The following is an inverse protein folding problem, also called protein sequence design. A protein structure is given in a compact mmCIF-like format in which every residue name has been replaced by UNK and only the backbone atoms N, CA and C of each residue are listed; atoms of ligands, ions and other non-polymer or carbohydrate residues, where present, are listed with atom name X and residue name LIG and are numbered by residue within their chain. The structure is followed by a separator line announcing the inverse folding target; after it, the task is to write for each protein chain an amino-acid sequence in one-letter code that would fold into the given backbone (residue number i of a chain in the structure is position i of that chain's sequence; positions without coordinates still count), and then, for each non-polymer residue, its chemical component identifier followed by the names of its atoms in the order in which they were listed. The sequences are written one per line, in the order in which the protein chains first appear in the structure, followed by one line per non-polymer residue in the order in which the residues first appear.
data_IF_302152576897
#
_entry.id   IF_302152576897
#
_cell.length_a   1.000
_cell.length_b   1.000
_cell.length_c   1.000
_cell.angle_alpha   90.00
_cell.angle_beta   90.00
_cell.angle_gamma   90.00
#
_symmetry.space_group_name_H-M   'P 1'
#
loop_
_entity.id
_entity.type
_entity.pdbx_description
1 polymer ?
#
# COMPACT_ATOMS: atom_id res chain seq x y z
N UNK A 1 39.40 1.89 15.58
CA UNK A 1 37.84 1.30 15.79
C UNK A 1 38.09 -0.31 16.12
N UNK A 2 37.71 -1.03 16.93
CA UNK A 2 37.47 -2.31 17.05
C UNK A 2 36.83 -3.08 16.68
N UNK A 3 36.28 -3.55 15.57
CA UNK A 3 35.24 -4.27 15.35
C UNK A 3 35.13 -5.87 16.60
N UNK A 4 33.34 -5.35 17.63
CA UNK A 4 33.56 -6.25 18.48
C UNK A 4 33.72 -7.76 18.28
N UNK A 5 33.77 -8.82 18.20
CA UNK A 5 33.98 -10.21 17.73
C UNK A 5 32.57 -10.64 17.76
N UNK A 6 31.83 -9.91 18.87
CA UNK A 6 30.26 -10.41 19.00
C UNK A 6 29.39 -10.00 17.59
N UNK A 7 29.87 -8.89 17.30
CA UNK A 7 29.15 -8.47 16.30
C UNK A 7 29.62 -9.09 14.56
N UNK A 8 30.57 -9.57 14.77
CA UNK A 8 30.79 -10.96 13.63
C UNK A 8 30.49 -12.31 13.58
N UNK A 9 30.11 -12.42 14.81
CA UNK A 9 29.44 -13.85 15.08
C UNK A 9 27.82 -13.99 14.95
N UNK A 10 27.17 -12.94 15.42
CA UNK A 10 25.61 -11.97 14.59
C UNK A 10 25.78 -12.47 13.17
N UNK A 11 26.57 -11.62 12.60
CA UNK A 11 26.28 -11.36 11.17
C UNK A 11 26.67 -12.71 10.54
N UNK A 12 27.32 -13.39 10.48
CA UNK A 12 27.94 -15.18 10.68
C UNK A 12 26.86 -15.80 10.31
N UNK A 13 26.04 -15.61 11.31
CA UNK A 13 24.87 -16.56 11.76
C UNK A 13 23.41 -16.05 11.31
N UNK A 14 23.34 -14.66 10.51
CA UNK A 14 22.48 -14.18 10.16
C UNK A 14 22.27 -14.89 8.54
N UNK A 15 23.69 -14.71 7.87
CA UNK A 15 23.99 -14.97 6.47
C UNK A 15 24.09 -16.36 6.50
N UNK A 16 24.63 -17.11 7.27
CA UNK A 16 24.68 -18.91 7.16
C UNK A 16 23.50 -19.66 7.63
N UNK A 17 22.31 -19.13 8.39
CA UNK A 17 21.15 -19.73 8.52
C UNK A 17 19.92 -18.98 8.17
N UNK A 18 19.96 -18.21 8.54
CA UNK A 18 18.87 -17.29 8.31
C UNK A 18 18.26 -16.45 6.74
N UNK A 19 19.70 -16.02 6.39
CA UNK A 19 19.53 -15.48 4.56
C UNK A 19 19.11 -17.10 3.47
N UNK A 20 19.35 -18.45 4.01
CA UNK A 20 19.04 -19.31 2.86
C UNK A 20 17.63 -19.66 3.32
N UNK A 21 17.33 -19.14 4.06
CA UNK A 21 15.61 -19.74 4.93
C UNK A 21 14.76 -18.40 4.26
N UNK A 22 15.50 -17.32 3.77
CA UNK A 22 14.34 -16.51 3.66
C UNK A 22 14.49 -15.39 2.30
N UNK A 23 15.53 -16.82 1.52
CA UNK A 23 15.38 -16.03 0.14
C UNK A 23 13.90 -16.76 -0.49
N UNK A 24 13.39 -17.46 -0.23
CA UNK A 24 11.74 -18.47 -0.79
C UNK A 24 10.86 -17.17 -0.70
N UNK A 25 11.08 -16.40 0.58
CA UNK A 25 9.77 -15.53 1.03
C UNK A 25 9.80 -14.20 0.73
N UNK A 26 11.24 -13.88 0.40
CA UNK A 26 11.96 -12.85 -0.37
C UNK A 26 11.30 -12.48 -1.87
N UNK A 27 11.37 -13.74 -2.69
CA UNK A 27 11.02 -13.63 -4.17
C UNK A 27 9.44 -13.72 -3.85
N UNK A 28 8.55 -14.73 -2.99
CA UNK A 28 6.96 -14.27 -3.16
C UNK A 28 6.68 -12.87 -3.26
N UNK A 29 7.48 -11.74 -1.57
CA UNK A 29 7.10 -11.10 -1.16
C UNK A 29 6.99 -9.83 -2.82
N UNK A 30 8.31 -9.96 -3.18
CA UNK A 30 8.66 -8.79 -4.23
C UNK A 30 7.59 -9.25 -5.86
N UNK A 31 7.17 -10.98 -5.75
CA UNK A 31 6.67 -10.84 -6.90
C UNK A 31 4.97 -10.42 -6.32
N UNK A 32 4.34 -10.08 -5.30
CA UNK A 32 3.37 -9.95 -4.98
C UNK A 32 3.12 -8.58 -4.78
N UNK A 33 4.37 -8.13 -4.00
CA UNK A 33 4.37 -6.50 -3.96
C UNK A 33 4.30 -5.66 -5.42
N UNK A 34 5.30 -5.99 -6.34
CA UNK A 34 4.70 -6.11 -7.69
C UNK A 34 3.51 -6.36 -8.46
N UNK A 35 2.78 -7.01 -8.08
CA UNK A 35 1.35 -7.16 -8.63
C UNK A 35 0.42 -6.24 -7.61
N UNK A 36 0.43 -5.89 -6.33
CA UNK A 36 -0.18 -4.82 -5.42
C UNK A 36 0.51 -3.10 -6.43
N UNK A 37 1.79 -3.34 -6.81
CA UNK A 37 1.96 -2.26 -7.74
C UNK A 37 1.55 -1.75 -9.06
N UNK A 38 1.13 -2.75 -9.74
CA UNK A 38 0.33 -3.06 -10.60
C UNK A 38 -0.99 -3.08 -10.84
N UNK A 39 -1.64 -3.67 -9.47
CA UNK A 39 -3.40 -3.43 -9.64
C UNK A 39 -3.78 -2.15 -8.63
N UNK A 40 -3.02 -2.05 -7.93
CA UNK A 40 -2.67 -0.51 -7.63
C UNK A 40 -2.87 0.69 -8.73
N UNK A 41 -1.97 0.50 -9.39
CA UNK A 41 -1.58 1.92 -10.92
C UNK A 41 -2.69 1.82 -11.72
N UNK A 42 -3.53 0.18 -12.36
CA UNK A 42 -3.94 0.14 -13.47
C UNK A 42 -5.32 0.82 -12.58
N UNK A 43 -5.85 0.73 -11.19
CA UNK A 43 -7.15 0.77 -10.45
C UNK A 43 -7.27 2.37 -10.50
N UNK A 44 -6.25 2.58 -10.09
CA UNK A 44 -6.14 3.91 -9.66
C UNK A 44 -6.22 5.16 -11.34
N UNK A 45 -5.54 4.91 -12.09
CA UNK A 45 -5.32 5.25 -13.36
C UNK A 45 -7.14 5.15 -14.13
N UNK A 46 -7.34 3.77 -14.34
CA UNK A 46 -8.60 4.27 -14.74
C UNK A 46 -9.83 4.82 -13.83
N UNK A 47 -9.70 4.88 -12.56
CA UNK A 47 -11.14 5.73 -12.10
C UNK A 47 -10.28 6.92 -12.49
N UNK A 48 -9.26 7.72 -12.56
CA UNK A 48 -8.62 9.19 -13.00
C UNK A 48 -8.82 9.08 -14.28
N UNK A 49 -8.95 8.69 -15.29
CA UNK A 49 -8.85 8.60 -16.84
C UNK A 49 -10.38 8.53 -17.17
N UNK A 50 -11.49 8.11 -16.30
CA UNK A 50 -12.55 7.77 -16.44
C UNK A 50 -13.60 9.00 -16.00
N UNK A 51 -14.05 10.19 -17.44
CA UNK A 51 -14.49 11.29 -16.64
C UNK A 51 -16.03 11.19 -15.60
N UNK A 52 -16.57 9.87 -15.92
CA UNK A 52 -17.72 9.78 -15.38
C UNK A 52 -17.28 9.13 -14.01
N UNK A 53 -16.29 8.11 -13.78
CA UNK A 53 -16.06 7.75 -12.42
C UNK A 53 -15.83 9.39 -11.31
N UNK A 54 -14.58 9.48 -12.20
CA UNK A 54 -13.97 10.93 -11.60
C UNK A 54 -15.04 12.34 -11.24
N UNK A 55 -16.17 11.73 -11.03
CA UNK A 55 -17.50 13.11 -10.85
C UNK A 55 -17.80 12.40 -9.48
N UNK A 56 -17.99 10.85 -9.46
CA UNK A 56 -18.04 10.26 -8.38
C UNK A 56 -17.22 10.01 -6.55
N UNK A 57 -17.52 11.23 -5.95
CA UNK A 57 -16.76 10.68 -4.49
C UNK A 57 -16.33 9.40 -4.24
N UNK A 58 -17.22 8.80 -4.20
CA UNK A 58 -16.82 7.34 -3.99
C UNK A 58 -15.64 6.96 -4.99
N UNK A 59 -15.74 7.00 -6.15
CA UNK A 59 -14.74 6.62 -6.75
C UNK A 59 -12.93 7.60 -6.59
N UNK A 60 -12.81 8.52 -6.14
CA UNK A 60 -11.91 9.49 -5.69
C UNK A 60 -11.87 8.83 -4.38
N UNK A 61 -12.74 8.28 -3.61
CA UNK A 61 -12.02 7.91 -2.00
C UNK A 61 -11.13 6.66 -2.57
N UNK A 62 -11.49 5.51 -3.54
CA UNK A 62 -10.88 4.45 -3.96
C UNK A 62 -9.81 4.76 -4.77
N UNK A 63 -9.84 5.74 -5.82
CA UNK A 63 -8.91 6.24 -6.23
C UNK A 63 -7.59 6.66 -5.50
N UNK A 64 -7.86 7.54 -4.47
CA UNK A 64 -6.82 7.97 -3.56
C UNK A 64 -6.16 6.71 -2.49
N UNK A 65 -7.42 5.82 -2.33
CA UNK A 65 -6.94 4.82 -0.95
C UNK A 65 -5.49 4.05 -2.35
N UNK A 66 -5.91 3.45 -3.57
CA UNK A 66 -5.66 2.76 -4.66
C UNK A 66 -3.80 3.46 -4.87
N UNK A 67 -3.99 4.95 -4.45
CA UNK A 67 -2.59 5.96 -5.04
C UNK A 67 -2.31 5.31 -3.78
N UNK A 68 -2.28 5.05 -2.14
CA UNK A 68 -1.44 5.03 -0.86
C UNK A 68 -0.81 3.54 -0.75
N UNK A 69 -1.96 2.50 -1.47
CA UNK A 69 -1.28 1.17 -1.70
C UNK A 69 -0.37 0.73 -2.64
N UNK A 70 -0.44 2.13 -3.63
CA UNK A 70 0.75 1.89 -4.80
C UNK A 70 2.07 2.21 -4.40
N UNK A 71 2.14 3.97 -3.51
CA UNK A 71 3.12 4.04 -3.04
C UNK A 71 3.74 2.98 -1.80
N UNK A 72 2.94 2.37 -1.07
CA UNK A 72 3.44 1.58 0.33
C UNK A 72 4.19 0.42 -0.96
N UNK A 73 3.41 -0.21 -2.14
CA UNK A 73 3.81 -1.75 -2.44
C UNK A 73 4.86 -1.60 -3.19
N UNK A 74 5.33 0.29 -3.58
CA UNK A 74 6.71 0.63 -4.56
C UNK A 74 7.84 0.34 -3.49
N UNK A 75 7.35 1.24 -2.61
CA UNK A 75 8.52 1.07 -1.37
C UNK A 75 9.04 -0.29 -0.95
N UNK A 76 7.96 -1.06 -0.72
CA UNK A 76 8.33 -2.61 -0.15
C UNK A 76 8.97 -3.47 -1.26
N UNK A 77 8.52 -3.28 -2.68
CA UNK A 77 9.13 -3.98 -3.68
C UNK A 77 10.38 -3.77 -4.28
N UNK A 78 10.78 -2.10 -4.10
CA UNK A 78 12.33 -1.65 -3.87
C UNK A 78 13.12 -2.40 -2.77
N UNK A 79 12.34 -2.38 -1.39
CA UNK A 79 12.62 -3.17 -0.67
C UNK A 79 13.19 -4.59 -0.88
N UNK A 80 12.37 -5.41 -1.41
CA UNK A 80 12.68 -6.73 -1.56
C UNK A 80 13.14 -7.05 -3.10
N UNK A 81 13.55 -5.92 -3.66
CA UNK A 81 14.23 -5.85 -4.92
C UNK A 81 16.11 -6.01 -4.52
N UNK A 82 16.07 -5.02 -3.65
CA UNK A 82 17.70 -5.04 -3.19
C UNK A 82 18.07 -6.18 -2.33
N UNK A 83 17.13 -6.68 -1.40
CA UNK A 83 17.06 -7.94 -0.82
C UNK A 83 17.99 -9.15 -1.33
N UNK A 84 17.03 -9.48 -2.62
CA UNK A 84 17.14 -10.08 -3.72
C UNK A 84 18.21 -10.04 -4.61
N UNK A 85 18.37 -9.24 -5.02
CA UNK A 85 19.81 -8.77 -5.96
C UNK A 85 21.08 -8.55 -5.35
N UNK A 86 21.33 -8.67 -4.05
CA UNK A 86 22.72 -8.39 -3.55
C UNK A 86 23.28 -9.57 -3.44
N UNK A 87 24.04 -10.36 -4.03
CA UNK A 87 24.18 -12.12 -4.07
C UNK A 87 25.24 -12.06 -3.07
N UNK A 88 26.16 -10.91 -2.41
CA UNK A 88 26.57 -11.36 -1.70
C UNK A 88 26.81 -10.45 -0.59
N UNK A 89 26.50 -11.49 0.49
CA UNK A 89 26.15 -10.61 2.23
C UNK A 89 27.27 -9.69 2.70
N UNK A 90 27.88 -9.55 2.47
CA UNK A 90 28.74 -7.91 2.59
C UNK A 90 28.13 -6.49 2.19
N UNK A 91 27.73 -6.67 1.04
CA UNK A 91 26.82 -5.59 0.24
C UNK A 91 25.80 -5.68 0.51
N UNK A 92 25.13 -6.36 1.50
CA UNK A 92 23.60 -6.06 1.85
C UNK A 92 23.39 -5.10 3.01
N UNK A 93 24.28 -5.28 3.81
CA UNK A 93 24.49 -4.31 4.77
C UNK A 93 25.33 -2.74 4.38
N UNK A 94 25.66 -2.81 3.01
CA UNK A 94 26.78 -1.61 2.96
C UNK A 94 25.97 -1.12 1.30
N UNK A 95 24.51 -1.10 1.37
CA UNK A 95 23.67 -0.47 0.69
C UNK A 95 24.11 1.47 0.64
N UNK A 96 24.61 1.88 -0.14
CA UNK A 96 24.95 3.13 0.13
C UNK A 96 23.91 3.69 1.41
N UNK A 97 24.09 4.01 2.30
CA UNK A 97 23.11 4.41 3.84
C UNK A 97 21.96 5.29 3.04
N UNK A 98 22.32 6.34 1.98
CA UNK A 98 21.34 7.53 1.02
C UNK A 98 20.07 6.33 0.76
N UNK A 99 20.48 5.06 -0.34
CA UNK A 99 19.35 4.36 -0.73
C UNK A 99 18.88 3.33 0.01
N UNK A 100 19.34 3.22 1.23
CA UNK A 100 18.42 2.31 2.14
C UNK A 100 17.50 3.30 2.86
N UNK A 101 17.72 4.13 3.05
CA UNK A 101 17.64 5.55 3.42
C UNK A 101 15.95 5.47 3.14
N UNK A 102 16.02 5.85 1.49
CA UNK A 102 14.78 6.29 0.45
C UNK A 102 13.76 5.28 0.50
N UNK A 103 14.51 3.76 0.60
CA UNK A 103 13.38 2.97 0.22
C UNK A 103 12.49 2.31 1.36
N UNK A 104 13.36 2.50 2.63
CA UNK A 104 12.59 2.40 4.30
C UNK A 104 11.37 3.59 4.16
N UNK A 105 12.29 5.46 3.97
CA UNK A 105 11.23 6.19 4.11
C UNK A 105 10.06 6.06 3.34
N UNK A 106 10.02 5.58 2.22
CA UNK A 106 9.28 5.27 1.26
C UNK A 106 7.90 4.22 1.27
N UNK A 107 8.96 3.11 2.13
CA UNK A 107 7.69 2.00 2.63
C UNK A 107 7.03 2.67 3.81
N UNK A 108 7.73 3.47 4.93
CA UNK A 108 6.98 3.91 6.26
C UNK A 108 6.24 4.99 5.55
N UNK A 109 6.63 6.01 4.61
CA UNK A 109 5.54 7.24 4.41
C UNK A 109 4.23 6.62 3.55
N UNK A 110 4.10 5.26 2.72
CA UNK A 110 3.47 4.56 2.47
C UNK A 110 2.11 4.19 3.26
N UNK A 111 2.69 3.46 4.14
CA UNK A 111 2.25 2.40 5.10
C UNK A 111 1.49 3.49 5.94
N UNK A 112 1.80 4.97 6.45
CA UNK A 112 1.10 5.92 7.05
C UNK A 112 0.19 6.50 6.20
N UNK A 113 0.22 6.73 4.97
CA UNK A 113 -0.45 7.22 4.66
C UNK A 113 -1.76 5.97 3.86
N UNK A 114 -1.28 5.04 4.24
CA UNK A 114 -2.82 4.20 4.12
C UNK A 114 -3.75 4.22 5.30
N UNK A 115 -2.90 4.23 6.65
CA UNK A 115 -3.56 5.01 8.08
C UNK A 115 -4.12 5.37 8.27
N UNK A 116 -3.70 7.11 7.37
CA UNK A 116 -4.25 8.23 7.39
C UNK A 116 -5.48 8.43 6.71
N UNK A 117 -5.23 8.10 5.19
CA UNK A 117 -6.28 8.14 4.41
C UNK A 117 -7.41 6.75 4.45
N UNK A 118 -7.39 5.82 5.52
CA UNK A 118 -8.38 4.87 5.44
C UNK A 118 -9.37 5.47 6.67
N UNK A 119 -8.05 6.62 7.75
CA UNK A 119 -9.07 7.03 8.85
C UNK A 119 -10.26 8.27 8.36
N UNK A 120 -9.44 8.91 7.42
CA UNK A 120 -10.53 10.20 6.71
C UNK A 120 -11.51 9.56 5.75
N UNK A 121 -11.31 8.60 4.90
CA UNK A 121 -12.46 7.91 4.34
C UNK A 121 -13.41 7.10 5.19
N UNK A 122 -13.16 6.77 6.52
CA UNK A 122 -14.21 5.79 7.38
C UNK A 122 -14.97 7.13 8.10
N UNK A 123 -14.25 8.43 8.19
CA UNK A 123 -15.38 9.80 8.56
C UNK A 123 -16.10 10.05 7.45
N UNK A 124 -15.49 9.89 6.17
CA UNK A 124 -16.12 10.76 5.20
C UNK A 124 -17.09 10.34 5.16
N UNK A 125 -17.25 8.38 4.87
CA UNK A 125 -17.93 7.62 4.54
C UNK A 125 -19.29 7.55 5.03
N UNK A 126 -18.75 7.07 6.64
CA UNK A 126 -19.48 7.48 7.79
C UNK A 126 -20.42 8.84 8.45
N UNK A 127 -19.77 10.10 8.05
CA UNK A 127 -20.43 10.95 8.42
C UNK A 127 -21.21 11.38 7.60
N UNK A 128 -21.20 11.14 5.95
CA UNK A 128 -22.27 11.44 4.98
C UNK A 128 -23.23 10.62 5.00
N UNK A 129 -23.49 8.94 5.66
CA UNK A 129 -24.81 8.63 5.99
C UNK A 129 -25.56 8.83 7.23
N UNK A 130 -24.91 10.26 8.33
CA UNK A 130 -25.31 10.62 8.97
C UNK A 130 -25.92 11.88 8.84
N UNK A 131 -25.61 13.04 8.18
CA UNK A 131 -26.55 14.16 7.72
C UNK A 131 -26.09 14.33 6.03
N UNK A 132 -27.52 14.02 5.40
CA UNK A 132 -27.41 14.19 3.73
C UNK A 132 -27.71 15.67 3.45
N UNK A 133 -27.54 16.59 4.95
CA UNK A 133 -27.91 18.07 4.25
C UNK A 133 -27.23 19.09 4.77
N UNK A 134 -26.26 18.65 5.70
CA UNK A 134 -25.59 19.92 6.82
C UNK A 134 -23.95 20.63 5.91
N UNK A 135 -23.86 20.09 5.41
CA UNK A 135 -22.00 21.12 5.05
C UNK A 135 -22.07 21.65 3.46
N UNK A 136 -22.57 23.11 3.94
CA UNK A 136 -22.22 23.95 3.35
C UNK A 136 -21.14 24.19 2.80
N UNK A 137 -21.38 24.65 1.04
CA UNK A 137 -20.23 24.52 -0.39
C UNK A 137 -18.79 24.86 0.07
N UNK A 138 -18.94 26.17 0.83
CA UNK A 138 -17.60 27.02 1.40
C UNK A 138 -16.84 26.49 2.85
N UNK A 139 -17.09 25.74 3.54
CA UNK A 139 -16.56 25.00 4.27
C UNK A 139 -16.05 23.57 3.67
N UNK A 140 -16.32 23.23 2.78
CA UNK A 140 -15.79 21.69 1.93
C UNK A 140 -14.22 22.08 1.85
N UNK A 141 -14.11 22.89 1.13
CA UNK A 141 -13.07 23.11 0.23
C UNK A 141 -11.45 23.40 1.06
N UNK A 142 -11.95 24.38 2.63
CA UNK A 142 -11.14 24.47 3.48
C UNK A 142 -10.54 22.98 4.19
N UNK A 143 -11.77 22.47 4.83
CA UNK A 143 -11.66 20.97 5.15
C UNK A 143 -11.13 19.75 4.50
N UNK A 144 -11.26 19.75 3.12
CA UNK A 144 -10.04 19.28 2.78
C UNK A 144 -8.71 19.61 2.40
N UNK A 145 -8.47 20.43 2.26
CA UNK A 145 -7.24 20.97 2.33
C UNK A 145 -6.54 20.70 3.97
N UNK A 146 -7.22 21.05 4.42
CA UNK A 146 -6.84 20.65 6.33
C UNK A 146 -6.33 19.28 6.57
N UNK A 147 -6.95 18.28 5.66
CA UNK A 147 -7.20 17.10 5.41
C UNK A 147 -6.12 16.05 5.03
N UNK A 148 -5.68 16.77 4.02
CA UNK A 148 -4.37 16.56 3.50
C UNK A 148 -3.37 17.13 4.06
N UNK A 149 -3.44 18.41 4.31
CA UNK A 149 -2.16 18.86 5.69
C UNK A 149 -2.29 17.46 6.36
N UNK A 150 -2.84 17.67 7.09
CA UNK A 150 -2.62 16.74 8.58
C UNK A 150 -2.13 15.19 7.90
N UNK A 151 -2.80 14.74 6.44
CA UNK A 151 -2.09 13.33 6.24
C UNK A 151 -0.52 13.68 5.96
N UNK A 152 -0.21 14.89 5.17
CA UNK A 152 0.85 15.25 4.64
C UNK A 152 2.15 15.51 6.17
N UNK A 153 1.45 15.78 6.97
CA UNK A 153 2.57 16.62 8.53
C UNK A 153 2.96 15.15 9.04
N UNK A 154 1.21 14.21 9.41
CA UNK A 154 1.76 13.13 10.00
C UNK A 154 2.37 12.33 9.42
N UNK A 155 2.27 12.11 8.12
CA UNK A 155 3.55 10.93 7.41
C UNK A 155 4.58 11.42 7.30
N UNK A 156 5.10 13.13 7.18
CA UNK A 156 6.44 13.72 7.51
C UNK A 156 6.86 13.25 8.73
N UNK A 157 6.36 13.98 9.63
CA UNK A 157 6.22 13.91 11.02
C UNK A 157 6.72 12.40 11.47
N UNK A 158 6.15 11.25 11.48
CA UNK A 158 6.62 10.05 11.61
C UNK A 158 7.38 9.55 11.16
N UNK A 159 7.60 9.29 9.53
CA UNK A 159 9.18 8.88 8.83
C UNK A 159 10.18 9.81 8.93
N UNK A 160 9.99 11.29 9.72
CA UNK A 160 11.33 11.74 10.63
C UNK A 160 11.70 11.24 12.02
N UNK A 161 10.23 10.84 12.34
CA UNK A 161 10.71 10.24 13.83
C UNK A 161 11.60 8.82 14.21
N UNK A 162 10.92 7.93 12.65
CA UNK A 162 11.72 6.61 13.10
C UNK A 162 13.05 6.85 12.57
N UNK A 163 13.47 7.87 11.59
CA UNK A 163 15.00 7.78 11.31
C UNK A 163 15.65 8.94 11.96
N UNK A 164 15.39 9.37 12.44
CA UNK A 164 16.21 10.25 13.49
C UNK A 164 17.20 9.86 14.66
N UNK A 165 16.62 8.71 15.50
CA UNK A 165 17.15 7.83 15.84
C UNK A 165 17.99 6.61 15.14
N UNK A 166 18.10 6.60 14.19
CA UNK A 166 18.52 5.49 13.21
C UNK A 166 20.37 6.11 12.72
N UNK A 167 20.36 7.81 12.20
CA UNK A 167 20.89 8.66 12.56
C UNK A 167 22.36 8.65 13.18
N UNK A 168 22.23 8.58 14.34
CA UNK A 168 23.57 8.64 15.29
C UNK A 168 24.39 7.78 15.85
N UNK A 169 24.08 6.86 15.66
CA UNK A 169 25.08 5.46 15.97
C UNK A 169 25.73 4.92 14.47
N UNK A 170 26.61 5.20 13.98
CA UNK A 170 27.47 5.32 12.82
C UNK A 170 27.71 3.97 12.42
N UNK A 171 27.42 2.60 12.71
CA UNK A 171 27.48 0.98 12.21
C UNK A 171 26.99 0.39 10.61
N UNK A 172 27.50 0.65 9.98
CA UNK A 172 26.98 0.51 8.74
C UNK A 172 26.40 -1.05 8.60
N UNK A 173 25.31 -0.88 9.10
CA UNK A 173 23.99 -1.70 9.43
C UNK A 173 22.63 -0.99 9.29
N UNK A 174 22.19 -0.53 8.08
CA UNK A 174 20.69 -0.52 7.40
C UNK A 174 19.83 -1.59 8.65
N UNK A 175 20.10 -1.94 9.93
CA UNK A 175 19.60 -2.67 10.81
C UNK A 175 18.27 -2.05 11.37
N UNK A 176 17.13 -2.72 10.54
CA UNK A 176 16.04 -2.85 10.96
C UNK A 176 16.09 -3.19 12.71
N UNK A 177 16.98 -3.78 12.98
CA UNK A 177 17.61 -4.40 14.44
C UNK A 177 17.38 -2.45 15.54
N UNK A 178 17.91 -1.55 15.07
CA UNK A 178 18.48 -0.33 15.67
C UNK A 178 16.69 -0.01 15.58
N UNK A 179 16.24 0.12 14.61
CA UNK A 179 14.38 0.76 14.90
C UNK A 179 13.83 0.24 15.88
N UNK A 180 13.94 -1.34 16.10
CA UNK A 180 13.03 -1.57 17.02
C UNK A 180 13.41 -1.65 18.50
N UNK A 181 14.71 -0.92 18.46
CA UNK A 181 15.21 -0.67 19.79
C UNK A 181 15.12 0.68 20.34
N UNK A 182 14.63 1.58 19.39
CA UNK A 182 14.19 2.93 19.68
C UNK A 182 12.82 3.21 20.38
N UNK A 183 12.64 3.92 21.65
CA UNK A 183 11.19 4.07 21.86
C UNK A 183 10.30 5.29 21.27
N UNK A 184 11.11 6.27 20.20
CA UNK A 184 10.10 6.52 19.08
C UNK A 184 9.33 5.87 18.29
N UNK A 185 10.16 4.19 17.92
CA UNK A 185 9.29 3.53 17.35
C UNK A 185 8.02 2.70 18.05
N UNK A 186 8.16 2.57 19.12
CA UNK A 186 7.24 2.09 19.96
C UNK A 186 6.19 3.02 20.22
N UNK A 187 6.11 4.53 20.35
CA UNK A 187 5.16 5.39 20.25
C UNK A 187 4.61 5.42 19.09
N UNK A 188 5.02 5.61 17.35
CA UNK A 188 4.67 5.72 16.64
C UNK A 188 4.15 3.94 16.23
N UNK A 189 4.29 3.28 16.73
CA UNK A 189 3.54 1.74 16.82
C UNK A 189 2.28 1.91 17.43
N UNK A 190 2.22 2.34 18.86
CA UNK A 190 1.20 2.63 19.41
C UNK A 190 -0.41 3.71 18.70
N UNK A 191 0.78 5.32 18.07
CA UNK A 191 -0.20 5.82 17.46
C UNK A 191 -1.07 4.78 16.03
N UNK A 192 0.06 4.03 15.52
CA UNK A 192 -1.27 3.63 14.27
C UNK A 192 -2.23 2.68 14.72
N UNK A 193 -1.63 2.41 15.92
CA UNK A 193 -2.63 1.17 16.49
C UNK A 193 -3.50 2.06 16.89
N UNK A 194 -3.81 3.08 17.15
CA UNK A 194 -4.82 3.77 17.67
C UNK A 194 -5.72 4.30 17.13
N UNK A 195 -5.23 4.66 15.72
CA UNK A 195 -5.51 5.25 14.63
C UNK A 195 -6.57 4.01 14.09
N UNK A 196 -5.65 2.84 13.97
CA UNK A 196 -6.24 1.67 12.99
C UNK A 196 -7.74 0.99 14.21
N UNK A 197 -7.40 1.56 15.24
CA UNK A 197 -8.55 0.97 16.24
C UNK A 197 -9.93 1.87 16.05
N UNK A 198 -9.68 3.54 16.10
CA UNK A 198 -10.14 3.85 15.59
C UNK A 198 -11.04 4.12 14.00
N UNK A 199 -10.47 3.67 13.58
CA UNK A 199 -10.62 3.66 11.96
C UNK A 199 -11.77 2.56 11.76
N UNK A 200 -11.72 0.95 12.75
CA UNK A 200 -12.13 0.23 12.70
C UNK A 200 -13.54 0.44 13.43
N UNK A 201 -13.51 0.86 14.44
CA UNK A 201 -14.76 1.34 15.14
C UNK A 201 -15.73 2.55 14.33
N UNK A 202 -14.99 3.36 13.66
CA UNK A 202 -15.82 4.38 13.06
C UNK A 202 -16.52 3.19 11.57
N UNK A 203 -15.69 2.61 11.37
CA UNK A 203 -16.87 1.55 10.17
C UNK A 203 -17.26 1.20 10.83
N UNK A 204 -17.62 0.44 11.90
CA UNK A 204 -18.29 -0.09 12.89
C UNK A 204 -19.72 0.02 13.13
N UNK A 205 -19.65 1.85 13.41
CA UNK A 205 -20.83 2.48 13.33
C UNK A 205 -21.59 2.43 12.16
N UNK A 206 -20.20 3.05 11.47
CA UNK A 206 -21.39 3.17 9.96
C UNK A 206 -22.07 2.07 9.18
N UNK A 207 -21.10 0.89 9.44
CA UNK A 207 -22.09 -0.05 8.91
C UNK A 207 -23.11 -0.43 9.56
N UNK A 208 -23.65 -0.26 11.00
CA UNK A 208 -24.35 -0.43 11.31
C UNK A 208 -25.74 0.64 11.24
N UNK A 209 -25.18 1.65 11.24
CA UNK A 209 -26.05 2.94 10.43
C UNK A 209 -26.74 2.88 8.83
N UNK A 210 -25.72 2.55 8.29
CA UNK A 210 -26.29 2.24 6.98
C UNK A 210 -27.11 0.82 6.74
N UNK A 211 -26.87 -0.03 7.88
CA UNK A 211 -27.56 -1.09 8.04
C UNK A 211 -29.44 -0.77 7.73
N UNK A 212 -29.24 0.22 8.64
CA UNK A 212 -30.83 0.48 9.31
C UNK A 212 -31.13 1.52 8.34
N UNK A 213 -30.32 2.32 7.52
CA UNK A 213 -30.64 2.99 6.35
C UNK A 213 -31.13 2.60 5.27
N UNK A 214 -30.60 0.90 4.82
CA UNK A 214 -31.40 0.25 3.66
C UNK A 214 -32.48 -0.43 3.95
N UNK A 215 -32.73 -0.94 5.33
CA UNK A 215 -34.00 -1.50 6.00
C UNK A 215 -34.88 -0.38 5.95
N UNK A 216 -34.46 0.59 6.31
CA UNK A 216 -35.70 1.80 6.26
C UNK A 216 -36.03 2.54 4.61
N UNK A 217 -35.17 2.41 3.76
CA UNK A 217 -35.78 2.75 2.51
C UNK A 217 -36.53 1.59 2.06
N UNK A 218 -35.79 0.71 2.00
CA UNK A 218 -36.79 -1.22 2.08
C UNK A 218 -38.24 -0.95 2.31
N UNK A 219 -38.57 -0.56 2.98
CA UNK A 219 -39.83 -0.33 3.38
C UNK A 219 -40.44 0.84 3.03
N UNK A 220 -40.40 2.00 2.49
CA UNK A 220 -40.84 2.72 1.84
C UNK A 220 -40.66 2.61 0.40
N UNK A 221 -40.85 1.81 -0.19
CA UNK A 221 -41.38 1.67 -1.51
C UNK A 221 -40.59 2.14 -2.81
N UNK A 222 -39.11 3.16 -2.65
CA UNK A 222 -38.72 3.84 -3.84
C UNK A 222 -37.38 2.69 -4.34
N UNK A 223 -37.58 2.18 -5.23
CA UNK A 223 -36.63 1.11 -5.46
C UNK A 223 -35.25 1.75 -5.94
N UNK A 224 -35.23 2.86 -6.77
CA UNK A 224 -33.80 4.00 -7.22
C UNK A 224 -33.55 4.31 -5.52
N UNK A 225 -34.03 4.48 -4.34
CA UNK A 225 -33.27 4.96 -3.23
C UNK A 225 -32.48 3.47 -2.89
N UNK A 226 -33.87 3.14 -2.70
CA UNK A 226 -32.93 1.53 -1.90
C UNK A 226 -31.81 1.06 -2.55
N UNK A 227 -31.98 1.28 -4.10
CA UNK A 227 -30.33 0.27 -4.87
C UNK A 227 -29.61 1.45 -4.19
N UNK A 228 -29.83 2.63 -4.45
CA UNK A 228 -28.65 3.59 -4.10
C UNK A 228 -27.64 3.45 -2.46
N UNK A 229 -28.82 3.34 -1.79
CA UNK A 229 -28.20 3.48 -0.10
C UNK A 229 -27.77 1.86 -0.51
N UNK A 230 -28.28 0.53 -0.99
CA UNK A 230 -27.96 -0.76 -0.68
C UNK A 230 -26.12 -0.64 -1.57
N UNK A 231 -25.87 0.41 -2.29
CA UNK A 231 -24.75 0.32 -3.01
C UNK A 231 -23.79 1.20 -2.38
N UNK A 232 -23.71 2.56 -1.77
CA UNK A 232 -23.21 2.94 -0.49
C UNK A 232 -22.64 1.69 0.85
N UNK A 233 -23.88 0.96 1.52
CA UNK A 233 -23.34 -0.08 2.53
C UNK A 233 -22.34 -1.15 1.45
N UNK A 234 -22.81 -2.07 0.27
CA UNK A 234 -21.53 -2.77 0.06
C UNK A 234 -20.72 -2.19 -0.25
N UNK A 235 -20.31 -0.72 -0.78
CA UNK A 235 -19.03 -0.15 -0.60
C UNK A 235 -18.48 0.14 0.67
N UNK A 236 -19.41 0.18 1.64
CA UNK A 236 -18.69 0.81 3.30
C UNK A 236 -18.37 -0.31 4.10
N UNK A 237 -18.87 -1.90 3.57
CA UNK A 237 -18.95 -2.95 3.96
C UNK A 237 -17.05 -3.56 3.32
N UNK A 238 -17.27 -3.16 1.98
CA UNK A 238 -15.45 -3.16 0.99
C UNK A 238 -14.62 -2.97 1.83
N UNK A 239 -15.04 -1.31 1.49
CA UNK A 239 -13.52 -0.79 2.57
C UNK A 239 -13.07 -1.15 3.98
N UNK A 240 -14.27 -1.22 4.89
CA UNK A 240 -14.28 -1.63 6.02
C UNK A 240 -13.35 -3.29 6.30
N UNK A 241 -13.31 -4.33 5.06
CA UNK A 241 -13.06 -5.85 5.18
C UNK A 241 -11.64 -5.73 4.89
N UNK A 242 -11.58 -4.68 3.61
CA UNK A 242 -10.25 -4.22 3.04
C UNK A 242 -9.24 -3.61 4.37
N UNK A 243 -9.76 -2.62 5.29
CA UNK A 243 -9.05 -2.00 6.05
C UNK A 243 -8.83 -3.07 7.09
N UNK A 244 -9.96 -4.05 8.29
CA UNK A 244 -9.52 -4.82 8.55
C UNK A 244 -8.69 -6.05 8.50
N UNK A 245 -8.50 -6.22 6.79
CA UNK A 245 -7.07 -7.43 6.56
C UNK A 245 -5.79 -6.30 7.12
N UNK A 246 -5.62 -5.35 6.56
CA UNK A 246 -4.40 -4.46 6.69
C UNK A 246 -4.55 -4.19 8.72
N UNK A 247 -5.24 -3.81 9.08
CA UNK A 247 -5.14 -3.92 10.57
C UNK A 247 -4.75 -4.91 11.00
N UNK A 248 -5.14 -6.08 10.92
CA UNK A 248 -4.96 -7.17 11.27
C UNK A 248 -3.30 -7.64 11.28
N UNK A 249 -3.19 -7.29 9.75
CA UNK A 249 -1.72 -7.98 9.47
C UNK A 249 -0.32 -6.55 9.97
N UNK A 250 -1.15 -5.30 10.64
CA UNK A 250 -0.20 -3.75 10.83
C UNK A 250 -0.12 -4.68 12.88
N UNK A 251 -1.43 -4.89 13.51
CA UNK A 251 -1.51 -5.25 14.61
C UNK A 251 -0.03 -6.60 14.77
N UNK A 252 -0.29 -7.48 13.67
CA UNK A 252 0.66 -8.73 13.38
C UNK A 252 1.75 -8.45 13.72
N UNK A 253 2.29 -7.68 12.79
CA UNK A 253 3.80 -7.03 12.51
C UNK A 253 4.35 -5.69 13.65
N UNK A 254 3.26 -5.78 14.71
CA UNK A 254 3.58 -4.61 15.75
C UNK A 254 3.76 -5.57 16.80
N UNK A 255 3.00 -6.89 17.15
CA UNK A 255 3.43 -7.61 17.95
C UNK A 255 4.66 -8.48 17.64
N UNK A 256 4.99 -8.75 16.71
CA UNK A 256 6.38 -9.56 16.37
C UNK A 256 7.38 -8.54 16.63
N UNK A 257 7.58 -7.15 16.06
CA UNK A 257 8.34 -5.74 16.79
C UNK A 257 8.40 -5.31 17.72
N UNK A 258 7.27 -6.22 18.61
CA UNK A 258 7.74 -5.96 20.35
C UNK A 258 8.10 -6.52 20.87
N UNK A 259 7.83 -7.93 20.30
CA UNK A 259 8.64 -9.04 20.52
C UNK A 259 10.11 -9.32 20.35
N UNK A 260 10.35 -8.76 19.23
CA UNK A 260 11.85 -8.67 18.89
C UNK A 260 12.59 -7.85 20.03
N UNK A 261 11.81 -6.68 19.47
CA UNK A 261 12.22 -5.37 21.12
C UNK A 261 12.85 -5.68 22.08
N UNK A 262 11.83 -6.44 22.35
CA UNK A 262 12.20 -7.07 23.92
C UNK A 262 13.03 -8.17 24.58
N UNK A 263 13.28 -8.98 23.58
CA UNK A 263 14.24 -10.18 23.77
C UNK A 263 15.30 -9.76 23.04
N UNK A 264 15.75 -9.08 22.40
CA UNK A 264 16.97 -9.08 21.67
C UNK A 264 17.38 -10.09 21.06
N UNK A 265 15.97 -11.11 20.70
CA UNK A 265 16.86 -12.75 20.24
C UNK A 265 16.86 -12.46 18.76
N UNK A 266 17.91 -12.35 17.83
CA UNK A 266 18.28 -12.40 16.39
C UNK A 266 17.36 -13.01 15.62
N UNK A 267 17.26 -14.44 16.21
CA UNK A 267 16.61 -15.65 15.60
C UNK A 267 15.09 -14.92 15.28
N UNK A 268 14.54 -13.99 15.89
CA UNK A 268 13.34 -13.84 15.56
C UNK A 268 12.78 -13.17 14.49
N UNK A 269 14.25 -12.49 14.40
CA UNK A 269 14.72 -11.36 12.68
C UNK A 269 13.43 -12.50 11.53
N UNK A 270 13.90 -13.88 11.41
CA UNK A 270 13.26 -14.68 10.83
C UNK A 270 11.56 -14.47 10.30
N UNK A 271 11.17 -14.47 11.81
CA UNK A 271 9.61 -14.29 11.87
C UNK A 271 9.06 -12.92 11.24
N UNK A 272 9.90 -12.32 11.39
CA UNK A 272 9.75 -10.31 11.67
C UNK A 272 9.78 -10.42 9.83
N UNK A 273 10.41 -10.99 9.24
CA UNK A 273 11.12 -11.00 7.50
C UNK A 273 9.54 -11.39 6.87
N UNK A 274 9.07 -12.61 7.48
CA UNK A 274 7.92 -13.36 6.94
C UNK A 274 6.82 -12.64 7.03
N UNK A 275 6.56 -12.01 8.45
CA UNK A 275 5.51 -10.91 8.36
C UNK A 275 5.35 -9.80 7.42
N UNK A 276 6.52 -9.37 7.02
CA UNK A 276 6.88 -8.32 5.80
C UNK A 276 6.19 -8.92 4.44
N UNK A 277 6.32 -10.22 4.19
CA UNK A 277 5.81 -11.13 3.16
C UNK A 277 4.06 -10.99 3.48
N UNK A 278 3.45 -11.17 4.36
CA UNK A 278 2.23 -10.84 4.91
C UNK A 278 1.55 -9.79 4.33
N UNK A 279 2.51 -8.61 4.85
CA UNK A 279 2.40 -7.07 4.58
C UNK A 279 1.99 -7.37 2.83
N UNK A 280 2.48 -7.61 2.58
CA UNK A 280 2.31 -7.62 0.81
C UNK A 280 1.14 -8.47 0.12
N UNK A 281 0.92 -9.69 0.88
CA UNK A 281 -0.44 -10.02 0.29
C UNK A 281 -1.46 -9.69 1.44
N UNK A 282 -1.55 -9.10 2.23
CA UNK A 282 -2.52 -8.13 2.50
C UNK A 282 -2.72 -6.98 2.18
N UNK A 283 -2.14 -6.28 1.75
CA UNK A 283 -1.94 -5.19 0.28
C UNK A 283 -2.61 -5.91 -0.70
N UNK A 284 -2.54 -7.08 -1.22
CA UNK A 284 -2.92 -7.44 -2.56
C UNK A 284 -4.51 -7.54 -2.10
N UNK A 285 -4.67 -8.53 -1.66
CA UNK A 285 -5.87 -8.71 -1.02
C UNK A 285 -6.97 -7.58 -0.66
N UNK A 286 -6.48 -6.39 -0.24
CA UNK A 286 -6.53 -5.13 0.26
C UNK A 286 -7.62 -4.70 -1.18
N UNK A 287 -6.43 -4.15 -2.35
CA UNK A 287 -6.47 -3.72 -3.44
C UNK A 287 -7.60 -4.38 -3.99
N UNK A 288 -7.70 -6.01 -4.24
CA UNK A 288 -8.46 -6.82 -5.22
C UNK A 288 -9.94 -7.03 -4.54
N UNK A 289 -10.09 -6.68 -3.13
CA UNK A 289 -11.55 -6.43 -2.18
C UNK A 289 -12.39 -5.07 -3.33
N UNK A 290 -11.14 -4.21 -2.80
CA UNK A 290 -11.92 -2.74 -3.41
C UNK A 290 -12.42 -3.18 -4.95
N UNK A 291 -11.47 -3.98 -5.41
CA UNK A 291 -11.41 -3.71 -7.20
C UNK A 291 -12.44 -4.71 -7.41
N UNK A 292 -13.08 -5.79 -6.95
CA UNK A 292 -14.15 -6.77 -7.25
C UNK A 292 -15.35 -6.00 -6.68
N UNK A 293 -15.38 -5.22 -5.44
CA UNK A 293 -16.63 -4.36 -5.28
C UNK A 293 -17.20 -3.52 -5.96
N UNK A 294 -16.34 -2.56 -6.61
CA UNK A 294 -16.11 -1.43 -7.69
C UNK A 294 -16.77 -1.61 -9.55
N UNK A 295 -17.79 -2.66 -9.55
CA UNK A 295 -18.23 -3.11 -10.73
C UNK A 295 -17.92 -1.47 -11.60
N UNK A 296 -17.88 -0.20 -11.51
CA UNK A 296 -17.16 0.67 -12.18
C UNK A 296 -16.27 0.94 -12.45
N UNK A 297 -15.35 0.62 -11.35
CA UNK A 297 -13.87 0.31 -11.97
C UNK A 297 -13.61 -0.75 -12.70
N UNK A 298 -14.10 -2.03 -11.88
CA UNK A 298 -14.12 -3.45 -13.13
C UNK A 298 -14.02 -2.58 -14.69
N UNK A 299 -14.89 -1.58 -15.28
CA UNK A 299 -15.60 -1.69 -16.44
C UNK A 299 -14.72 -0.60 -16.74
N UNK A 300 -14.48 0.37 -15.93
CA UNK A 300 -13.28 1.48 -16.52
C UNK A 300 -11.60 0.33 -16.88
N UNK A 301 -11.10 -0.23 -16.17
CA UNK A 301 -9.87 -0.74 -16.57
C UNK A 301 -10.44 -2.05 -17.10
N UNK A 302 -11.14 -2.46 -17.76
CA UNK A 302 -11.48 -3.29 -18.80
C UNK A 302 -11.50 -2.16 -20.31
N UNK A 303 -11.99 -1.25 -20.20
CA UNK A 303 -11.84 -0.03 -21.04
C UNK A 303 -10.82 0.38 -21.20
N UNK A 304 -9.63 0.85 -20.48
CA UNK A 304 -8.59 1.30 -20.38
C UNK A 304 -7.57 -0.01 -21.35
N UNK A 305 -7.69 -1.17 -20.97
CA UNK A 305 -6.80 -2.20 -21.62
C UNK A 305 -7.19 -2.59 -22.69
N UNK A 306 -8.67 -2.25 -22.88
CA UNK A 306 -9.31 -2.53 -24.35
C UNK A 306 -8.18 -1.51 -25.39
N UNK A 307 -8.49 0.02 -25.03
CA UNK A 307 -7.46 0.68 -25.33
C UNK A 307 -6.42 1.26 -25.72
N UNK A 308 -5.36 0.35 -24.66
CA UNK A 308 -4.00 0.38 -24.85
C UNK A 308 -3.66 -0.95 -25.93
N UNK A 309 -4.90 -1.91 -25.31
CA UNK A 309 -4.49 -3.71 -27.09
C UNK A 309 -4.82 -2.73 -28.62
N UNK A 310 -5.79 -1.83 -28.43
CA UNK A 310 -6.02 -1.37 -29.80
C UNK A 310 -4.39 -0.14 -30.21
N UNK A 311 -4.53 0.65 -29.18
CA UNK A 311 -3.20 1.22 -29.40
C UNK A 311 -1.92 0.80 -29.35
N UNK A 312 -1.84 -0.45 -29.21
CA UNK A 312 -0.50 -1.44 -28.85
C UNK A 312 -0.68 -1.60 -31.00
N UNK A 313 -1.47 -2.31 -31.12
CA UNK A 313 -1.97 -3.30 -32.19
C UNK A 313 -1.94 -2.20 -33.34
N UNK A 314 -2.17 -0.88 -33.21
CA UNK A 314 -2.28 0.09 -34.35
C UNK A 314 -0.41 0.61 -34.75
N UNK A 315 0.27 0.58 -33.28
CA UNK A 315 1.43 1.24 -33.37
C UNK A 315 2.57 -0.32 -33.86
N UNK A 316 2.26 -1.32 -33.74
CA UNK A 316 2.80 -2.52 -34.13
C UNK A 316 2.20 -2.82 -36.29
N UNK A 317 0.99 -2.19 -36.27
CA UNK A 317 0.80 -2.06 -37.83
C UNK A 317 1.78 -0.83 -38.35
N UNK A 318 1.79 -0.24 -37.30
CA UNK A 318 2.63 1.21 -38.28
C UNK A 318 4.03 0.68 -38.17
N UNK A 319 4.83 0.34 -37.59
CA UNK A 319 6.23 -0.49 -37.54
C UNK A 319 6.35 -1.69 -38.74
N UNK A 320 5.28 -2.19 -38.66
CA UNK A 320 5.03 -3.34 -39.55
C UNK A 320 5.26 -3.06 -41.23
N UNK A 321 4.60 -1.93 -41.71
CA UNK A 321 4.31 -1.14 -42.36
C UNK A 321 5.75 -0.05 -43.01
N UNK A 322 6.03 0.45 -42.13
CA UNK A 322 7.92 0.65 -42.12
C UNK A 322 9.23 0.24 -42.53
N UNK A 323 9.35 -1.43 -42.14
CA UNK A 323 10.19 -2.52 -42.33
C UNK A 323 10.15 -2.32 -43.95
N UNK A 324 10.96 -1.79 -44.54
CA UNK A 324 11.19 -2.20 -46.35
C UNK A 324 11.60 -3.92 -45.95
N UNK A 325 10.30 -4.40 -46.39
CA UNK A 325 10.52 -5.95 -47.32
C UNK A 325 11.83 -6.04 -48.05
N UNK A 326 12.74 -6.57 -47.19
CA UNK A 326 13.72 -6.84 -47.85
C UNK A 326 13.64 -7.42 -49.11
N UNK A 327 14.34 -6.93 -50.10
CA UNK A 327 14.61 -7.51 -51.61
C UNK A 327 14.74 -8.84 -51.46
N UNK A 328 13.94 -9.64 -51.63
CA UNK A 328 14.44 -10.98 -52.68
C UNK A 328 15.12 -10.44 -53.93
N UNK A 329 16.32 -10.26 -54.21
CA UNK A 329 16.44 -9.96 -55.77
C UNK A 329 16.76 -11.60 -56.01
N UNK A 330 16.18 -12.10 -56.61
CA UNK A 330 16.07 -12.75 -57.47
C UNK A 330 16.84 -12.18 -58.81
N UNK A 331 18.01 -12.80 -59.10
CA UNK A 331 18.58 -13.29 -60.64
C UNK A 331 18.78 -12.14 -61.57
N UNK A 332 20.06 -11.96 -61.71
CA UNK A 332 20.62 -11.66 -63.02
C UNK A 332 22.00 -12.23 -63.55
N UNK A 333 22.50 -12.95 -64.22
CA UNK A 333 23.29 -13.66 -64.84
C UNK A 333 24.40 -12.59 -65.30
N UNK A 334 25.74 -13.19 -64.89
CA UNK A 334 26.60 -12.93 -66.00
C UNK A 334 26.98 -14.30 -66.06
#
# INVERSE_FOLDING_TARGET
MMDSPRANNVTNYLIAYVHPQLKPFLYISACVTFAVVVESALCSMAIMTSKVLNRSGTAKLVATLTITYFVKGAGMFLIDLIDVHSPKSRHLFLARHVTCFFTWAIFIFGETLVVDISFIIAIEVCTSSMSPMSVRHRKKRYWTVGKWCFVVLHSVITTVRIWVPTSQNQSMQCRFFQIVNSGLVLWVLIEYNAFSVSTLFIYALGLIRTRKSVREASSRHTDAITRKRTLKWKMTVALAISYLIFALNLLLQTIVMTIVASTHDVRLFAAMMKTRSLSGISSLLSVSILFIQTKQARRAVLRLIAKWRNRTRSTVSTIETRMPYGKRSSTQSF
#
